data_IF_380021151549
#
_entry.id   IF_380021151549
#
_cell.length_a   1.000
_cell.length_b   1.000
_cell.length_c   1.000
_cell.angle_alpha   90.00
_cell.angle_beta   90.00
_cell.angle_gamma   90.00
#
_symmetry.space_group_name_H-M   'P 1'
#
loop_
_entity.id
_entity.type
_entity.pdbx_description
1 polymer ?
#
# COMPACT_ATOMS: atom_id res chain seq x y z
N UNK A 1 1.61 35.01 2.72
CA UNK A 1 1.60 34.08 1.77
C UNK A 1 3.22 33.52 2.53
N UNK A 2 3.12 32.00 2.28
CA UNK A 2 4.37 31.33 2.84
C UNK A 2 5.57 31.53 1.92
N UNK A 3 6.73 32.37 1.91
CA UNK A 3 7.79 32.66 0.69
C UNK A 3 8.12 31.58 0.03
N UNK A 4 8.28 30.51 0.66
CA UNK A 4 8.40 28.91 -0.26
C UNK A 4 8.14 28.91 -1.49
N UNK A 5 6.35 28.98 -1.35
CA UNK A 5 5.32 29.29 -2.36
C UNK A 5 5.77 30.18 -3.38
N UNK A 6 5.72 31.38 -2.63
CA UNK A 6 6.01 32.35 -4.13
C UNK A 6 7.01 32.45 -4.48
N UNK A 7 8.93 32.16 -3.74
CA UNK A 7 9.62 32.25 -4.51
C UNK A 7 9.60 30.84 -5.32
N UNK A 8 9.12 30.05 -5.47
CA UNK A 8 9.30 28.64 -6.36
C UNK A 8 8.10 28.38 -7.30
N UNK A 9 7.05 29.86 -7.31
CA UNK A 9 5.89 30.01 -8.43
C UNK A 9 5.40 28.34 -8.32
N UNK A 10 5.34 27.86 -6.97
CA UNK A 10 4.12 26.88 -6.89
C UNK A 10 2.80 27.53 -5.83
N UNK A 11 1.41 26.90 -6.33
CA UNK A 11 0.33 27.24 -5.81
C UNK A 11 0.64 26.76 -4.32
N UNK A 12 -0.14 27.52 -3.51
CA UNK A 12 0.09 27.09 -2.31
C UNK A 12 -1.32 25.83 -2.05
N UNK A 13 -1.09 25.00 -1.13
CA UNK A 13 -2.02 23.67 -1.43
C UNK A 13 -2.47 23.80 0.36
N UNK A 14 -3.89 23.50 0.59
CA UNK A 14 -4.50 22.90 1.84
C UNK A 14 -5.31 21.80 1.59
N UNK A 15 -4.21 21.46 2.44
CA UNK A 15 -4.53 19.44 2.55
C UNK A 15 -5.89 19.14 3.44
N UNK A 16 -7.25 18.91 3.04
CA UNK A 16 -7.97 18.35 3.77
C UNK A 16 -8.45 17.00 3.11
N UNK A 17 -7.78 16.44 2.60
CA UNK A 17 -8.21 15.21 1.72
C UNK A 17 -7.24 13.82 2.13
N UNK A 18 -6.46 13.97 3.17
CA UNK A 18 -5.42 13.20 3.73
C UNK A 18 -4.25 13.03 2.76
N UNK A 19 -3.83 11.62 2.51
CA UNK A 19 -2.48 10.72 2.05
C UNK A 19 -2.71 11.06 0.20
N UNK A 20 -2.57 11.97 -0.24
CA UNK A 20 -2.54 12.26 -1.87
C UNK A 20 -1.45 12.23 -2.50
N UNK A 21 -1.10 11.15 -3.44
CA UNK A 21 0.47 11.32 -3.95
C UNK A 21 0.32 12.21 -4.59
N UNK A 22 -0.59 12.87 -5.71
CA UNK A 22 -0.58 13.88 -6.82
C UNK A 22 -0.41 15.60 -5.54
N UNK A 23 -0.45 15.51 -4.38
CA UNK A 23 -0.30 16.67 -3.42
C UNK A 23 1.00 16.04 -2.59
N UNK A 24 1.84 14.89 -3.07
CA UNK A 24 3.28 15.22 -1.92
C UNK A 24 2.97 13.96 -1.04
N UNK A 25 1.51 13.73 -1.10
CA UNK A 25 1.24 12.20 -0.15
C UNK A 25 1.27 12.71 1.15
N UNK A 26 2.38 13.24 1.61
CA UNK A 26 2.68 13.88 3.75
C UNK A 26 3.87 14.52 3.50
N UNK A 27 3.73 15.29 4.72
CA UNK A 27 4.72 16.33 4.85
C UNK A 27 5.89 15.35 5.50
N UNK A 28 6.98 15.33 5.41
CA UNK A 28 8.01 14.20 5.39
C UNK A 28 8.50 14.70 7.10
N UNK A 29 8.39 13.51 8.25
CA UNK A 29 8.38 13.74 8.82
C UNK A 29 10.31 14.16 9.30
N UNK A 30 10.94 14.65 10.43
CA UNK A 30 12.24 15.39 10.68
C UNK A 30 13.25 14.38 10.41
N UNK A 31 12.36 12.83 11.42
CA UNK A 31 13.37 11.50 11.71
C UNK A 31 14.01 11.07 10.68
N UNK A 32 13.27 11.14 9.44
CA UNK A 32 13.62 10.46 8.12
C UNK A 32 14.20 11.80 7.27
N UNK A 33 13.65 12.81 7.42
CA UNK A 33 14.87 13.96 6.68
C UNK A 33 15.94 13.91 7.26
N UNK A 34 16.67 13.86 8.59
CA UNK A 34 17.96 13.77 9.17
C UNK A 34 18.43 12.16 8.61
N UNK A 35 17.77 11.35 8.64
CA UNK A 35 18.49 9.64 8.54
C UNK A 35 19.05 9.84 6.36
N UNK A 36 18.06 10.79 6.09
CA UNK A 36 18.30 10.73 4.22
C UNK A 36 19.60 11.47 4.09
N UNK A 37 19.59 12.84 4.92
CA UNK A 37 20.43 13.77 4.96
C UNK A 37 21.91 13.38 5.42
N UNK A 38 22.21 12.17 6.40
CA UNK A 38 23.11 11.46 7.05
C UNK A 38 23.87 10.57 5.81
N UNK A 39 22.98 9.98 5.35
CA UNK A 39 23.37 8.67 4.77
C UNK A 39 23.69 9.21 2.93
N UNK A 40 23.44 10.24 2.66
CA UNK A 40 23.92 11.15 1.30
C UNK A 40 25.52 11.03 1.03
N UNK A 41 25.72 11.21 2.83
CA UNK A 41 27.71 11.31 2.41
C UNK A 41 28.52 10.04 2.18
N UNK A 42 28.14 9.30 2.46
CA UNK A 42 28.22 7.59 2.31
C UNK A 42 28.52 7.12 1.40
N UNK A 43 29.25 5.98 0.81
CA UNK A 43 29.05 4.90 -0.34
C UNK A 43 28.71 3.79 1.15
N UNK A 44 27.29 2.69 0.25
CA UNK A 44 26.96 1.88 1.21
C UNK A 44 27.06 0.74 0.24
N UNK A 45 26.71 -0.60 1.21
CA UNK A 45 26.66 -1.28 0.25
C UNK A 45 24.63 -1.77 0.74
N UNK A 46 24.09 -1.46 -0.97
CA UNK A 46 22.91 -1.29 -0.46
C UNK A 46 22.28 -3.26 -0.61
N UNK A 47 23.04 -4.19 -0.37
CA UNK A 47 22.62 -5.68 -0.15
C UNK A 47 22.42 -5.62 1.33
N UNK A 48 23.47 -4.74 2.12
CA UNK A 48 23.66 -5.19 3.86
C UNK A 48 22.55 -4.32 4.35
N UNK A 49 22.36 -2.78 3.38
CA UNK A 49 21.01 -1.48 3.71
C UNK A 49 19.78 -2.23 3.86
N UNK A 50 19.79 -3.12 2.47
CA UNK A 50 18.11 -4.26 2.93
C UNK A 50 17.77 -4.97 3.93
N UNK A 51 19.68 -5.80 4.09
CA UNK A 51 19.26 -6.99 5.12
C UNK A 51 18.79 -5.74 6.57
N UNK A 52 19.73 -4.95 7.24
CA UNK A 52 19.48 -4.08 8.07
C UNK A 52 18.28 -3.62 7.92
N UNK A 53 17.53 -3.35 7.30
CA UNK A 53 15.71 -2.77 7.21
C UNK A 53 15.21 -3.56 6.91
N UNK A 54 15.84 -4.80 7.08
CA UNK A 54 14.87 -5.71 6.76
C UNK A 54 14.50 -6.37 8.49
N UNK A 55 15.85 -6.71 8.95
CA UNK A 55 15.94 -7.31 10.68
C UNK A 55 15.57 -5.75 11.61
N UNK A 56 15.17 -4.74 11.30
CA UNK A 56 14.60 -3.51 12.10
C UNK A 56 13.00 -3.39 11.71
N UNK A 57 12.76 -3.59 9.76
CA UNK A 57 11.18 -3.46 9.92
C UNK A 57 10.65 -4.63 10.24
N UNK A 58 10.92 -5.93 10.21
CA UNK A 58 10.27 -6.91 10.56
C UNK A 58 10.07 -7.37 11.61
N UNK A 59 10.55 -6.52 12.61
CA UNK A 59 10.44 -6.69 14.46
C UNK A 59 8.87 -5.98 14.39
N UNK A 60 8.88 -4.59 13.90
CA UNK A 60 7.54 -4.01 14.21
C UNK A 60 6.52 -4.58 13.44
N UNK A 61 6.64 -4.84 12.29
CA UNK A 61 6.03 -6.12 11.51
C UNK A 61 4.85 -7.04 12.14
N UNK A 62 6.24 -7.86 12.79
CA UNK A 62 5.56 -8.92 13.46
C UNK A 62 5.64 -10.19 12.39
N UNK A 63 6.68 -9.94 11.38
CA UNK A 63 7.26 -10.62 10.40
C UNK A 63 8.44 -11.28 10.05
N UNK A 64 8.69 -12.35 9.38
CA UNK A 64 10.29 -13.07 9.36
C UNK A 64 11.06 -12.11 8.42
N UNK A 65 10.38 -11.07 7.23
CA UNK A 65 11.39 -10.37 6.77
C UNK A 65 10.90 -9.58 6.51
N UNK A 66 11.43 -8.44 5.93
CA UNK A 66 10.78 -7.34 5.11
C UNK A 66 11.95 -6.79 4.15
N UNK A 67 11.37 -5.51 2.73
CA UNK A 67 12.17 -5.22 2.01
C UNK A 67 11.72 -4.03 1.53
N UNK A 68 12.40 -2.73 1.34
CA UNK A 68 12.14 -1.14 1.08
C UNK A 68 12.28 -1.37 -0.63
N UNK A 69 11.51 -1.08 -1.27
CA UNK A 69 10.78 -0.86 -2.34
C UNK A 69 11.22 0.67 -2.95
N UNK A 70 11.03 1.21 -4.29
CA UNK A 70 11.10 2.64 -4.87
C UNK A 70 9.26 3.35 -4.29
N UNK A 71 8.33 2.22 -4.52
CA UNK A 71 7.08 2.65 -3.87
C UNK A 71 6.35 1.07 -3.48
N UNK A 72 5.16 1.71 -3.35
CA UNK A 72 4.19 0.58 -2.75
C UNK A 72 3.78 -0.04 -4.09
N UNK A 73 3.70 0.98 -5.19
CA UNK A 73 3.33 0.23 -6.69
C UNK A 73 4.36 -0.61 -7.39
N UNK A 74 5.86 -0.01 -7.32
CA UNK A 74 6.90 -0.71 -7.68
C UNK A 74 6.70 -1.84 -6.72
N UNK A 75 6.90 -2.09 -5.44
CA UNK A 75 6.47 -3.01 -4.97
C UNK A 75 5.33 -4.56 -5.28
N UNK A 76 4.25 -4.50 -5.58
CA UNK A 76 3.25 -5.11 -5.96
C UNK A 76 3.93 -5.48 -7.07
N UNK A 77 4.38 -4.97 -8.59
CA UNK A 77 4.97 -5.34 -9.50
C UNK A 77 6.09 -6.68 -9.74
N UNK A 78 6.79 -5.93 -8.16
CA UNK A 78 8.22 -6.66 -8.16
C UNK A 78 7.30 -8.15 -7.63
N UNK A 79 6.72 -7.89 -6.18
CA UNK A 79 6.01 -9.12 -5.92
C UNK A 79 5.38 -9.89 -6.79
N UNK A 80 4.30 -9.31 -7.67
CA UNK A 80 3.73 -10.55 -8.37
C UNK A 80 4.47 -11.11 -9.70
N UNK A 81 5.60 -10.23 -9.58
CA UNK A 81 7.02 -10.78 -10.61
C UNK A 81 7.46 -12.13 -9.73
N UNK A 82 7.94 -12.11 -8.67
CA UNK A 82 8.63 -13.01 -7.70
C UNK A 82 7.75 -14.22 -7.50
N UNK A 83 6.23 -14.15 -7.64
CA UNK A 83 5.40 -15.35 -7.46
C UNK A 83 5.11 -16.23 -8.49
N UNK A 84 5.63 -15.53 -9.66
CA UNK A 84 5.76 -16.55 -11.21
C UNK A 84 6.73 -16.77 -11.28
N UNK A 85 8.30 -16.23 -10.53
CA UNK A 85 9.28 -16.28 -11.13
C UNK A 85 10.25 -17.39 -9.90
N UNK A 86 9.91 -17.53 -8.88
CA UNK A 86 11.06 -17.83 -7.65
C UNK A 86 12.28 -17.13 -7.51
N UNK A 87 13.00 -17.82 -7.32
CA UNK A 87 14.20 -17.58 -7.49
C UNK A 87 14.78 -18.06 -8.25
N UNK A 88 14.10 -18.01 -9.56
CA UNK A 88 14.60 -18.85 -10.84
C UNK A 88 15.19 -17.65 -11.75
N UNK A 89 17.06 -17.25 -11.79
CA UNK A 89 17.30 -16.06 -12.70
C UNK A 89 16.71 -16.37 -13.68
N UNK A 90 16.51 -17.31 -14.57
CA UNK A 90 16.64 -17.64 -16.34
C UNK A 90 14.55 -17.00 -16.24
N UNK A 91 14.17 -17.32 -15.15
CA UNK A 91 12.40 -16.69 -15.41
C UNK A 91 12.44 -15.18 -14.96
N UNK A 92 13.92 -14.71 -14.23
CA UNK A 92 13.70 -13.69 -13.73
C UNK A 92 13.99 -12.63 -14.88
N UNK A 93 15.14 -12.86 -15.62
CA UNK A 93 15.40 -12.42 -17.14
C UNK A 93 14.50 -12.48 -17.97
N UNK A 94 13.51 -13.21 -18.06
CA UNK A 94 12.97 -13.58 -19.33
C UNK A 94 11.19 -12.54 -19.09
N UNK A 95 11.29 -12.34 -17.79
CA UNK A 95 10.11 -11.45 -17.76
C UNK A 95 10.43 -9.94 -18.24
N UNK A 96 9.27 -9.50 -18.57
CA UNK A 96 7.66 -9.80 -19.01
C UNK A 96 7.09 -10.95 -19.32
N UNK A 97 7.98 -11.77 -20.68
CA UNK A 97 7.58 -12.86 -21.44
C UNK A 97 7.35 -14.03 -20.23
N UNK A 98 6.19 -14.14 -20.07
CA UNK A 98 5.63 -14.97 -18.88
C UNK A 98 5.62 -16.76 -19.58
N UNK A 99 5.60 -17.05 -20.57
CA UNK A 99 5.61 -18.25 -21.32
C UNK A 99 5.84 -19.13 -20.55
N UNK A 100 5.14 -20.51 -20.35
CA UNK A 100 5.33 -21.61 -19.62
C UNK A 100 5.70 -21.17 -18.05
N UNK A 101 5.26 -20.06 -17.73
CA UNK A 101 4.88 -20.18 -15.63
C UNK A 101 3.25 -20.12 -15.74
N UNK A 102 3.29 -20.26 -14.52
CA UNK A 102 1.79 -19.92 -13.64
C UNK A 102 2.03 -18.28 -13.48
N UNK A 103 0.90 -17.84 -14.35
CA UNK A 103 1.04 -16.11 -14.40
C UNK A 103 -0.30 -15.47 -14.06
N UNK A 104 -0.91 -16.13 -13.86
CA UNK A 104 -2.69 -15.72 -13.51
C UNK A 104 -2.35 -15.20 -11.84
N UNK A 105 -3.16 -13.48 -12.06
CA UNK A 105 -2.89 -13.45 -10.52
C UNK A 105 -4.94 -13.12 -10.43
N UNK A 106 -4.89 -13.88 -9.09
CA UNK A 106 -6.29 -13.99 -8.86
C UNK A 106 -6.50 -12.97 -7.83
N UNK A 107 -7.76 -12.17 -8.38
CA UNK A 107 -8.13 -10.89 -7.96
C UNK A 107 -9.64 -11.04 -7.60
N UNK A 108 -10.59 -10.45 -6.27
CA UNK A 108 -11.79 -9.97 -6.82
C UNK A 108 -11.92 -8.85 -7.77
N UNK A 109 -13.02 -8.86 -8.62
CA UNK A 109 -13.12 -7.60 -9.40
C UNK A 109 -13.63 -6.17 -9.15
N UNK A 110 -13.80 -6.16 -7.61
CA UNK A 110 -13.94 -4.65 -7.29
C UNK A 110 -12.36 -4.11 -6.74
N UNK A 111 -11.78 -5.27 -6.46
CA UNK A 111 -10.59 -4.78 -5.83
C UNK A 111 -9.47 -3.98 -7.44
N UNK A 112 -9.80 -4.57 -8.37
CA UNK A 112 -9.41 -3.83 -9.84
C UNK A 112 -9.36 -2.40 -9.73
N UNK A 113 -8.99 -1.43 -8.70
CA UNK A 113 -9.57 0.31 -8.92
C UNK A 113 -8.04 0.83 -9.37
N UNK A 114 -8.63 2.01 -9.92
CA UNK A 114 -7.91 3.21 -10.11
C UNK A 114 -7.65 4.59 -9.22
N UNK A 115 -6.65 4.29 -7.99
CA UNK A 115 -6.49 5.39 -7.06
C UNK A 115 -5.41 6.54 -7.78
N UNK A 116 -5.72 6.85 -9.37
CA UNK A 116 -4.78 7.71 -9.82
C UNK A 116 -4.10 7.15 -11.07
N UNK A 117 -3.71 5.54 -10.27
CA UNK A 117 -3.01 4.39 -11.54
C UNK A 117 -3.98 3.38 -11.66
N UNK A 118 -3.99 2.59 -12.05
CA UNK A 118 -5.27 1.01 -12.16
C UNK A 118 -4.18 0.14 -11.44
N UNK A 119 -4.56 -0.75 -9.95
CA UNK A 119 -4.08 -1.50 -9.83
C UNK A 119 -3.70 -3.18 -10.91
N UNK A 120 -4.95 -3.09 -11.71
CA UNK A 120 -4.40 -3.65 -13.16
C UNK A 120 -2.98 -3.72 -13.69
N UNK A 121 -2.94 -2.02 -14.01
CA UNK A 121 -1.66 -2.26 -15.10
C UNK A 121 -0.06 -2.56 -14.03
N UNK A 122 -0.07 -2.09 -12.62
CA UNK A 122 0.83 -2.61 -11.85
C UNK A 122 1.03 -3.97 -11.77
N UNK A 123 -0.23 -4.70 -12.11
CA UNK A 123 -0.38 -6.43 -12.06
C UNK A 123 0.64 -6.37 -13.69
N UNK A 124 -0.22 -5.60 -14.36
CA UNK A 124 0.29 -6.97 -15.58
C UNK A 124 1.76 -6.04 -16.13
N UNK A 125 2.40 -5.14 -15.71
CA UNK A 125 4.05 -4.80 -16.04
C UNK A 125 4.86 -5.56 -15.84
N UNK A 126 4.28 -6.77 -14.90
CA UNK A 126 5.26 -7.99 -14.18
C UNK A 126 4.92 -9.11 -15.79
N UNK A 127 4.11 -8.87 -16.50
CA UNK A 127 4.22 -9.72 -17.37
C UNK A 127 2.92 -10.80 -17.25
N UNK A 128 2.28 -10.47 -15.84
CA UNK A 128 1.10 -11.56 -15.31
C UNK A 128 -0.13 -10.94 -15.99
N UNK A 129 -1.00 -12.33 -15.63
CA UNK A 129 -1.96 -11.97 -16.54
C UNK A 129 -3.01 -12.08 -15.44
N UNK A 130 -4.69 -11.36 -15.18
CA UNK A 130 -5.78 -10.54 -14.79
C UNK A 130 -6.44 -11.98 -14.98
N UNK A 131 -6.81 -12.99 -13.20
CA UNK A 131 -8.14 -13.55 -13.29
C UNK A 131 -9.17 -12.80 -12.31
N UNK A 132 -9.72 -12.11 -12.91
CA UNK A 132 -10.56 -11.78 -12.21
C UNK A 132 -12.19 -12.48 -11.37
N UNK A 133 -12.51 -12.79 -10.26
CA UNK A 133 -13.31 -13.09 -9.52
C UNK A 133 -14.15 -12.28 -9.15
N UNK A 134 -15.99 -12.38 -9.07
CA UNK A 134 -16.88 -11.94 -8.82
C UNK A 134 -17.20 -11.20 -9.62
N UNK A 135 -18.71 -10.68 -9.22
CA UNK A 135 -19.35 -9.52 -10.61
C UNK A 135 -18.89 -7.97 -10.24
N UNK A 136 -20.00 -7.53 -10.48
CA UNK A 136 -19.79 -5.56 -10.53
C UNK A 136 -19.32 -5.13 -9.03
N UNK A 137 -20.45 -5.41 -8.54
CA UNK A 137 -20.64 -4.94 -6.81
C UNK A 137 -20.26 -6.09 -5.79
N UNK A 138 -19.87 -7.47 -6.17
CA UNK A 138 -20.16 -8.32 -4.88
C UNK A 138 -18.86 -9.54 -5.45
N UNK A 139 -18.31 -9.84 -4.51
CA UNK A 139 -17.53 -11.46 -4.70
C UNK A 139 -18.31 -12.36 -3.69
N UNK A 140 -18.48 -13.43 -3.74
CA UNK A 140 -19.34 -14.67 -2.97
C UNK A 140 -17.85 -14.96 -2.78
N UNK A 141 -18.06 -16.18 -1.53
CA UNK A 141 -17.14 -17.29 -1.62
C UNK A 141 -16.73 -18.06 -2.37
N UNK A 142 -17.98 -18.73 -2.57
CA UNK A 142 -18.47 -19.72 -3.63
C UNK A 142 -18.19 -19.40 -5.14
N UNK A 143 -17.98 -17.92 -5.61
CA UNK A 143 -17.54 -17.44 -6.71
C UNK A 143 -16.03 -17.83 -6.79
N UNK A 144 -15.78 -17.27 -5.72
CA UNK A 144 -13.82 -17.21 -5.62
C UNK A 144 -13.65 -18.91 -5.60
N UNK A 145 -14.22 -19.48 -4.71
CA UNK A 145 -13.78 -20.98 -4.73
C UNK A 145 -13.82 -22.05 -6.42
N UNK A 146 -14.97 -21.54 -7.20
CA UNK A 146 -15.25 -21.98 -8.33
C UNK A 146 -13.95 -21.93 -8.95
N UNK A 147 -13.70 -19.85 -9.32
CA UNK A 147 -12.72 -19.52 -9.82
C UNK A 147 -11.58 -20.32 -9.21
N UNK A 148 -10.59 -20.38 -8.27
CA UNK A 148 -9.83 -21.06 -7.59
C UNK A 148 -9.99 -22.76 -8.74
N UNK A 149 -10.96 -23.81 -8.34
CA UNK A 149 -10.99 -24.81 -8.43
C UNK A 149 -10.59 -25.06 -10.22
N UNK A 150 -11.07 -24.11 -10.95
CA UNK A 150 -11.04 -24.24 -12.41
C UNK A 150 -9.64 -23.69 -12.66
N UNK A 151 -8.90 -22.65 -12.52
CA UNK A 151 -7.95 -22.47 -12.30
C UNK A 151 -6.25 -22.42 -11.71
N UNK A 152 -6.30 -23.49 -10.68
CA UNK A 152 -5.95 -23.62 -9.72
C UNK A 152 -4.29 -23.96 -10.77
N UNK A 153 -4.18 -24.44 -11.86
CA UNK A 153 -2.90 -24.66 -12.63
C UNK A 153 -2.39 -23.72 -12.88
N UNK A 154 -2.91 -22.37 -13.00
CA UNK A 154 -2.07 -21.72 -14.09
C UNK A 154 -1.78 -20.42 -12.83
N UNK A 155 -2.70 -20.04 -11.60
CA UNK A 155 -2.45 -19.29 -10.39
C UNK A 155 -1.06 -19.27 -10.19
N UNK A 156 -0.57 -18.15 -10.03
CA UNK A 156 0.97 -17.80 -9.39
C UNK A 156 0.34 -17.17 -8.22
N UNK A 157 -0.37 -16.49 -7.26
CA UNK A 157 -0.64 -16.06 -6.61
C UNK A 157 -2.15 -15.30 -6.69
N UNK A 158 -2.31 -14.90 -5.25
CA UNK A 158 -4.36 -14.23 -5.24
C UNK A 158 -3.59 -13.15 -4.80
N UNK A 159 -4.24 -12.06 -5.12
CA UNK A 159 -4.12 -10.33 -4.80
C UNK A 159 -5.28 -9.93 -3.91
N UNK A 160 -5.21 -9.26 -3.19
CA UNK A 160 -6.18 -8.23 -2.27
C UNK A 160 -6.09 -6.75 -1.80
N UNK A 161 -6.76 -6.34 -2.10
CA UNK A 161 -5.99 -4.53 -2.06
C UNK A 161 -7.18 -4.74 -1.00
N UNK A 162 -6.38 -3.77 0.06
CA UNK A 162 -7.42 -2.66 1.44
C UNK A 162 -7.50 -1.27 1.14
N UNK A 163 -8.32 -0.86 0.42
CA UNK A 163 -8.18 0.67 -0.05
C UNK A 163 -10.24 1.37 0.17
N UNK A 164 -9.81 2.56 0.69
CA UNK A 164 -11.57 3.23 0.63
C UNK A 164 -11.79 3.23 -0.44
N UNK A 165 -11.56 2.80 -1.85
CA UNK A 165 -11.65 3.05 -2.90
C UNK A 165 -12.38 1.76 -3.37
N UNK A 166 -12.34 0.57 -2.60
CA UNK A 166 -12.68 -0.56 -2.62
C UNK A 166 -14.07 -0.57 -1.59
N UNK A 167 -14.50 0.23 -0.56
CA UNK A 167 -15.31 0.19 0.54
C UNK A 167 -16.72 0.38 -0.36
N UNK A 168 -17.11 0.48 -1.22
CA UNK A 168 -18.69 0.21 -1.73
C UNK A 168 -18.37 -1.48 -2.47
N UNK A 169 -17.53 -2.04 -2.58
CA UNK A 169 -17.19 -3.54 -2.98
C UNK A 169 -17.65 -4.60 -2.29
N UNK A 170 -19.05 -5.08 -1.78
CA UNK A 170 -18.98 -6.71 -1.01
C UNK A 170 -18.05 -7.45 -1.25
N UNK A 171 -16.43 -7.23 -1.21
CA UNK A 171 -16.05 -8.85 -1.46
C UNK A 171 -15.97 -9.76 -0.22
N UNK A 172 -15.61 -10.85 -0.48
CA UNK A 172 -14.51 -11.74 0.36
C UNK A 172 -13.92 -11.28 1.45
N UNK A 173 -14.26 -11.46 2.81
CA UNK A 173 -13.47 -10.95 3.76
C UNK A 173 -12.34 -11.10 3.62
N UNK A 174 -11.45 -10.37 4.14
CA UNK A 174 -9.65 -10.56 4.38
C UNK A 174 -9.14 -12.29 4.80
N UNK A 175 -10.00 -12.59 6.00
CA UNK A 175 -9.24 -14.06 6.66
C UNK A 175 -10.15 -14.58 5.80
N UNK A 176 -10.72 -14.81 5.47
CA UNK A 176 -11.89 -15.92 4.77
C UNK A 176 -11.03 -16.26 3.30
N UNK A 177 -10.42 -14.59 2.62
CA UNK A 177 -9.41 -15.16 1.07
C UNK A 177 -8.62 -15.97 1.39
N UNK A 178 -8.04 -15.08 2.63
CA UNK A 178 -6.19 -15.87 2.84
C UNK A 178 -6.44 -17.44 3.19
N UNK A 179 -7.41 -17.38 4.05
CA UNK A 179 -7.66 -19.39 4.37
C UNK A 179 -8.18 -19.68 3.16
N UNK A 180 -9.15 -19.56 2.18
CA UNK A 180 -9.22 -20.29 1.19
C UNK A 180 -7.83 -20.23 -0.11
N UNK A 181 -7.41 -18.90 -0.25
CA UNK A 181 -5.75 -19.25 -1.20
C UNK A 181 -5.23 -20.43 -0.56
N UNK A 182 -4.53 -20.02 0.85
CA UNK A 182 -3.82 -21.37 1.84
C UNK A 182 -4.07 -22.84 1.57
N UNK A 183 -5.23 -23.38 1.64
CA UNK A 183 -6.41 -23.98 1.54
C UNK A 183 -6.09 -24.62 -0.07
N UNK A 184 -5.21 -24.10 -0.62
CA UNK A 184 -5.25 -24.65 -2.55
C UNK A 184 -3.54 -24.50 -2.84
N UNK A 185 -2.71 -23.91 -1.59
CA UNK A 185 -1.35 -23.90 -1.91
C UNK A 185 -1.32 -22.49 -2.39
N UNK A 186 -2.03 -21.26 -2.78
CA UNK A 186 -1.72 -20.23 -3.68
C UNK A 186 -1.96 -18.83 -2.59
N UNK A 187 0.23 -18.28 -2.70
CA UNK A 187 0.58 -17.72 -2.27
C UNK A 187 -0.57 -16.09 -2.26
N UNK A 188 -0.51 -15.32 -1.16
CA UNK A 188 -1.01 -14.17 -0.90
C UNK A 188 0.10 -12.72 -0.94
N UNK A 189 -0.77 -11.77 -1.64
CA UNK A 189 -0.67 -10.39 -1.51
C UNK A 189 -1.30 -9.33 -1.40
N UNK A 190 -0.89 -8.56 -0.07
CA UNK A 190 -2.31 -7.72 0.45
C UNK A 190 -1.44 -6.44 -0.03
N UNK A 191 -2.13 -5.72 -0.95
CA UNK A 191 -1.80 -4.45 -1.11
C UNK A 191 -3.14 -3.29 -0.02
N UNK A 192 -1.83 -2.90 1.03
CA UNK A 192 -2.31 -2.23 1.95
C UNK A 192 -1.52 -0.95 2.00
N UNK A 193 -1.13 -0.31 1.20
CA UNK A 193 -0.75 1.03 1.06
C UNK A 193 -0.84 2.26 1.98
N UNK A 194 -2.17 2.43 2.64
CA UNK A 194 -2.73 3.74 3.17
C UNK A 194 -3.25 2.69 4.48
N UNK A 195 -2.88 1.66 4.97
CA UNK A 195 -3.67 0.66 6.50
C UNK A 195 -2.14 1.20 7.66
N UNK A 196 -2.69 1.58 8.44
CA UNK A 196 -2.32 2.06 9.58
C UNK A 196 -1.45 0.52 10.49
N UNK A 197 -2.42 -0.47 10.51
CA UNK A 197 -2.10 -1.52 11.38
C UNK A 197 -1.75 -2.66 10.92
N UNK A 198 -0.58 -2.19 10.41
CA UNK A 198 0.20 -3.58 9.47
C UNK A 198 0.52 -4.76 9.67
N UNK A 199 0.74 -4.92 11.00
CA UNK A 199 1.16 -6.08 11.76
C UNK A 199 -0.63 -7.17 11.50
N UNK A 200 -1.60 -6.67 11.72
CA UNK A 200 -2.47 -6.92 11.64
C UNK A 200 -2.65 -8.52 10.07
N UNK A 201 -2.14 -7.90 9.06
CA UNK A 201 -1.93 -8.88 8.03
C UNK A 201 -1.17 -10.19 8.10
N UNK A 202 0.35 -10.16 9.42
CA UNK A 202 0.79 -10.97 9.00
C UNK A 202 -0.40 -11.94 10.26
N UNK A 203 -0.98 -11.32 10.87
CA UNK A 203 -1.81 -12.22 12.62
C UNK A 203 -3.05 -13.17 11.47
N UNK A 204 -3.17 -12.54 10.06
CA UNK A 204 -4.29 -13.58 9.46
C UNK A 204 -3.23 -14.53 8.29
N UNK A 205 -1.94 -14.53 8.59
CA UNK A 205 -1.29 -15.43 8.05
C UNK A 205 -0.94 -15.04 6.14
N UNK A 206 -1.05 -13.57 6.34
CA UNK A 206 -0.25 -13.55 5.17
C UNK A 206 0.66 -13.17 4.64
N UNK A 207 0.79 -14.14 3.10
CA UNK A 207 2.36 -14.39 2.90
C UNK A 207 3.06 -12.90 2.35
N UNK A 208 2.71 -11.90 1.82
CA UNK A 208 3.42 -10.54 1.95
C UNK A 208 2.33 -9.56 1.34
N UNK A 209 2.94 -8.51 2.21
CA UNK A 209 1.60 -7.49 2.24
C UNK A 209 2.64 -6.05 2.31
N UNK A 210 1.92 -5.00 1.64
CA UNK A 210 2.86 -3.92 1.06
C UNK A 210 2.31 -2.68 1.30
N UNK A 211 2.88 -1.85 2.07
CA UNK A 211 2.49 -0.82 2.52
C UNK A 211 3.42 0.83 1.71
N UNK A 212 3.15 1.91 2.04
CA UNK A 212 3.41 3.28 1.89
C UNK A 212 3.94 4.09 2.94
N UNK A 213 5.51 3.91 2.60
CA UNK A 213 6.20 4.96 3.36
C UNK A 213 6.03 6.21 3.73
N UNK A 214 5.51 6.84 2.53
CA UNK A 214 5.25 8.09 1.91
C UNK A 214 4.27 9.25 2.42
N UNK A 215 3.29 7.76 3.05
CA UNK A 215 1.99 8.51 3.28
C UNK A 215 1.91 8.58 5.13
N UNK A 216 1.07 7.35 5.83
CA UNK A 216 0.61 8.02 6.90
C UNK A 216 2.34 7.54 7.74
N UNK A 217 2.83 7.10 7.52
CA UNK A 217 4.71 7.25 8.38
C UNK A 217 5.68 8.59 8.06
N UNK A 218 4.92 9.79 6.67
CA UNK A 218 5.52 11.11 6.53
C UNK A 218 7.56 10.39 5.93
N UNK A 219 7.24 9.58 5.38
CA UNK A 219 8.72 9.32 5.14
C UNK A 219 9.41 9.67 3.72
N UNK A 220 10.58 9.77 2.92
CA UNK A 220 10.48 9.52 1.74
C UNK A 220 9.46 8.52 1.03
N UNK A 221 9.56 9.04 -0.49
CA UNK A 221 9.14 7.88 -1.43
C UNK A 221 9.49 6.38 -1.37
N UNK A 222 9.10 5.76 -0.53
CA UNK A 222 9.33 4.40 -0.53
C UNK A 222 8.12 3.29 -0.85
N UNK A 223 8.45 1.96 -0.77
CA UNK A 223 7.35 1.08 -0.33
C UNK A 223 7.96 0.16 0.52
N UNK A 224 6.91 -0.35 1.30
CA UNK A 224 7.77 -1.31 2.62
C UNK A 224 6.89 -2.59 2.86
N UNK A 225 7.45 -3.58 2.38
CA UNK A 225 7.01 -5.20 1.96
C UNK A 225 7.53 -5.99 3.04
N UNK A 226 6.45 -6.32 3.85
CA UNK A 226 6.80 -7.13 4.71
C UNK A 226 6.28 -8.56 4.45
N UNK A 227 6.79 -10.21 5.01
CA UNK A 227 6.39 -11.25 4.69
C UNK A 227 7.41 -12.11 4.90
N UNK A 228 7.08 -13.58 4.40
CA UNK A 228 7.93 -14.77 4.50
C UNK A 228 8.72 -14.83 4.17
N UNK A 229 9.53 -15.45 4.79
CA UNK A 229 11.30 -15.10 4.14
C UNK A 229 12.02 -15.43 2.62
N UNK A 230 11.09 -16.51 1.96
CA UNK A 230 11.58 -17.05 1.01
C UNK A 230 10.50 -16.12 0.26
N UNK A 231 9.66 -15.18 -0.23
CA UNK A 231 8.83 -14.19 -0.61
C UNK A 231 10.12 -13.06 -0.93
N UNK A 232 10.37 -12.46 0.10
CA UNK A 232 10.50 -11.46 0.60
C UNK A 232 12.02 -11.58 -0.33
N UNK A 233 12.82 -12.46 -0.51
CA UNK A 233 14.42 -13.27 -1.02
C UNK A 233 13.80 -12.86 -2.17
N UNK A 234 12.92 -13.92 -3.04
CA UNK A 234 12.58 -13.87 -4.38
C UNK A 234 12.06 -11.97 -4.86
N UNK A 235 11.29 -11.67 -3.97
CA UNK A 235 11.16 -10.07 -4.41
C UNK A 235 12.34 -9.30 -4.82
N UNK A 236 13.42 -9.36 -3.61
CA UNK A 236 14.54 -9.17 -4.06
C UNK A 236 15.46 -9.38 -5.01
N UNK A 237 15.15 -10.26 -5.02
CA UNK A 237 15.92 -10.78 -6.67
C UNK A 237 15.08 -10.42 -8.06
N UNK A 238 13.98 -9.73 -8.10
CA UNK A 238 13.48 -8.86 -8.97
C UNK A 238 14.08 -8.09 -9.72
N UNK A 239 15.08 -7.47 -8.75
CA UNK A 239 16.19 -6.17 -8.97
C UNK A 239 17.34 -6.61 -9.79
N UNK A 240 17.40 -7.82 -10.43
CA UNK A 240 18.49 -8.18 -11.44
C UNK A 240 17.39 -8.49 -12.34
N UNK A 241 16.08 -8.26 -12.69
CA UNK A 241 15.61 -7.85 -13.65
C UNK A 241 14.36 -6.85 -14.02
N UNK A 242 13.58 -7.19 -13.99
CA UNK A 242 12.16 -5.76 -14.22
C UNK A 242 12.02 -4.89 -13.24
N UNK A 243 12.63 -5.36 -12.06
CA UNK A 243 12.97 -4.36 -10.53
C UNK A 243 14.06 -3.34 -10.72
N UNK A 244 14.80 -3.82 -11.88
CA UNK A 244 15.92 -2.68 -12.09
C UNK A 244 16.02 -1.46 -12.05
N UNK A 245 14.78 -1.09 -13.15
CA UNK A 245 14.23 0.21 -13.44
C UNK A 245 13.24 0.68 -12.41
N UNK A 246 12.88 0.17 -11.52
CA UNK A 246 12.03 0.40 -10.66
C UNK A 246 13.14 0.28 -8.80
N UNK A 247 14.20 0.69 -8.97
CA UNK A 247 15.22 0.76 -8.32
C UNK A 247 15.14 1.91 -6.99
N UNK A 248 15.34 1.64 -5.60
CA UNK A 248 15.49 2.62 -4.91
C UNK A 248 16.68 2.64 -4.16
N UNK A 249 16.82 4.11 -4.05
CA UNK A 249 18.41 4.79 -3.34
C UNK A 249 18.25 4.58 -1.93
N UNK A 250 19.60 4.77 -1.40
CA UNK A 250 19.93 4.62 0.01
C UNK A 250 19.23 5.18 0.44
N UNK A 251 19.02 6.53 0.72
CA UNK A 251 18.22 7.90 1.24
C UNK A 251 16.96 7.51 1.67
N UNK A 252 15.95 6.89 0.72
CA UNK A 252 14.81 6.30 0.88
C UNK A 252 14.57 5.09 1.96
N UNK A 253 15.68 4.15 1.71
CA UNK A 253 15.82 2.98 2.44
C UNK A 253 15.97 3.39 3.68
N UNK A 254 17.00 4.47 4.13
CA UNK A 254 17.28 4.82 5.48
C UNK A 254 16.14 5.35 5.82
N UNK A 255 15.47 6.48 5.42
CA UNK A 255 14.32 7.31 5.52
C UNK A 255 13.01 6.22 6.24
N UNK A 256 12.89 5.11 5.49
CA UNK A 256 11.93 4.61 5.61
C UNK A 256 11.83 3.59 7.32
N UNK A 257 13.21 3.51 7.41
CA UNK A 257 13.73 2.29 8.70
C UNK A 257 13.41 3.82 9.71
N UNK A 258 13.60 4.95 9.48
CA UNK A 258 13.52 6.05 10.80
C UNK A 258 11.89 6.62 10.62
N UNK A 259 11.40 6.68 9.49
CA UNK A 259 9.90 6.92 9.45
C UNK A 259 9.10 5.52 10.08
N UNK A 260 9.25 4.22 9.85
CA UNK A 260 8.68 3.63 10.19
C UNK A 260 9.03 3.28 12.03
N UNK A 261 9.61 3.10 12.36
CA UNK A 261 10.51 3.78 13.94
C UNK A 261 9.76 4.85 14.39
N UNK A 262 9.43 5.54 14.22
CA UNK A 262 9.07 7.39 14.45
C UNK A 262 7.52 6.63 14.64
N UNK A 263 6.89 6.23 13.43
CA UNK A 263 5.33 6.08 13.75
C UNK A 263 4.91 4.94 14.40
N UNK A 264 5.59 4.19 14.88
CA UNK A 264 5.77 3.17 16.02
C UNK A 264 5.46 3.60 17.19
N UNK A 265 6.32 4.58 17.18
CA UNK A 265 6.84 5.42 18.73
C UNK A 265 5.92 6.50 18.91
N UNK A 266 4.87 6.64 17.89
CA UNK A 266 4.24 7.98 18.06
C UNK A 266 2.99 7.69 19.74
N UNK A 267 2.42 8.34 20.14
CA UNK A 267 1.71 8.23 20.85
C UNK A 267 0.09 8.68 20.40
N UNK A 268 -0.27 7.36 20.11
CA UNK A 268 -1.48 7.59 19.21
C UNK A 268 -3.04 7.95 19.84
N UNK A 269 -2.98 7.88 21.26
CA UNK A 269 -3.67 8.62 22.18
C UNK A 269 -3.74 9.75 22.02
N UNK A 270 -3.13 10.14 22.04
CA UNK A 270 -2.86 12.04 21.85
C UNK A 270 -2.87 12.34 20.72
N UNK A 271 -2.55 11.44 19.51
CA UNK A 271 -2.62 12.01 17.94
C UNK A 271 -4.22 11.61 17.89
N UNK A 272 -4.79 10.81 18.15
CA UNK A 272 -6.51 10.51 17.96
C UNK A 272 -7.23 11.81 18.82
N UNK A 273 -6.76 11.28 20.02
CA UNK A 273 -7.60 13.53 21.21
C UNK A 273 -7.20 14.36 20.23
N UNK A 274 -6.23 14.85 19.46
CA UNK A 274 -6.08 16.08 18.66
C UNK A 274 -7.15 16.08 17.23
N UNK A 275 -6.64 14.73 16.49
CA UNK A 275 -8.07 14.75 15.68
C UNK A 275 -9.59 15.31 15.82
N UNK A 276 -9.79 14.26 16.76
CA UNK A 276 -10.80 14.57 17.14
C UNK A 276 -11.69 16.07 17.95
N UNK A 277 -10.57 16.85 18.58
CA UNK A 277 -10.72 18.05 19.28
C UNK A 277 -10.50 18.76 17.23
N UNK A 278 -9.81 18.89 16.47
CA UNK A 278 -9.90 19.04 15.33
C UNK A 278 -11.27 18.89 14.25
N UNK A 279 -11.65 17.74 14.12
CA UNK A 279 -13.25 17.49 13.61
C UNK A 279 -14.40 18.18 14.49
N UNK A 280 -14.42 17.94 15.94
CA UNK A 280 -15.46 19.00 16.97
C UNK A 280 -15.33 20.40 16.36
N UNK A 281 -14.05 21.19 15.83
CA UNK A 281 -13.88 22.27 15.98
C UNK A 281 -14.95 22.48 14.55
N UNK A 282 -14.54 22.03 13.43
CA UNK A 282 -15.22 21.87 12.01
C UNK A 282 -16.92 21.69 12.00
N UNK A 283 -17.02 20.53 13.00
CA UNK A 283 -18.50 20.13 13.14
C UNK A 283 -18.88 21.40 13.41
N UNK A 284 -18.55 22.05 14.68
CA UNK A 284 -19.06 23.20 15.32
C UNK A 284 -19.05 24.62 14.19
N UNK A 285 -17.92 24.34 13.40
CA UNK A 285 -18.08 25.56 12.04
C UNK A 285 -19.31 25.87 11.17
N UNK A 286 -19.37 24.35 10.54
CA UNK A 286 -20.28 23.85 9.76
C UNK A 286 -21.96 24.27 10.44
N UNK A 287 -21.78 23.80 11.54
CA UNK A 287 -23.42 24.49 12.35
C UNK A 287 -23.26 25.85 12.69
N UNK A 288 -22.55 26.47 12.95
CA UNK A 288 -22.80 28.10 12.90
C UNK A 288 -23.07 28.52 11.60
N UNK A 289 -21.85 28.33 10.53
CA UNK A 289 -21.95 29.29 9.11
C UNK A 289 -23.64 28.32 8.46
N UNK A 290 -23.99 27.51 9.17
CA UNK A 290 -25.47 27.04 8.19
C UNK A 290 -25.56 26.83 6.40
N UNK A 291 -24.43 26.54 6.00
CA UNK A 291 -24.25 26.45 4.80
C UNK A 291 -25.41 25.62 3.90
N UNK A 292 -26.50 26.62 3.10
CA UNK A 292 -27.42 25.73 2.08
C UNK A 292 -26.77 24.63 1.37
N UNK A 293 -27.65 23.52 1.25
CA UNK A 293 -27.02 22.49 0.46
C UNK A 293 -25.73 21.41 0.74
N UNK A 294 -25.23 22.02 1.75
CA UNK A 294 -24.28 21.07 2.63
C UNK A 294 -24.80 20.20 3.67
N UNK A 295 -24.68 18.83 3.77
CA UNK A 295 -24.52 18.14 4.97
C UNK A 295 -23.46 17.36 5.18
N UNK A 296 -23.32 17.23 6.69
CA UNK A 296 -21.81 16.89 7.19
C UNK A 296 -22.26 16.03 8.63
N UNK A 297 -21.62 14.65 8.43
CA UNK A 297 -21.19 13.91 9.43
C UNK A 297 -19.78 13.45 9.72
N UNK A 298 -19.70 13.30 11.29
CA UNK A 298 -18.54 12.26 11.46
C UNK A 298 -18.85 10.65 11.49
N UNK A 299 -18.15 10.31 10.82
CA UNK A 299 -17.89 8.59 10.20
C UNK A 299 -16.23 8.13 10.76
N UNK A 300 -16.74 6.75 10.98
CA UNK A 300 -15.22 5.85 11.14
C UNK A 300 -14.64 5.88 10.19
N UNK A 301 -13.06 5.78 10.49
CA UNK A 301 -12.72 5.07 8.53
C UNK A 301 -13.32 3.73 8.07
N UNK A 302 -13.09 4.18 6.92
CA UNK A 302 -14.15 3.06 6.07
C UNK A 302 -13.17 1.76 5.74
N UNK A 303 -11.89 1.60 6.10
CA UNK A 303 -10.77 0.45 6.23
C UNK A 303 -10.69 -0.24 7.56
N UNK A 304 -10.91 0.70 8.45
CA UNK A 304 -10.59 0.61 10.07
C UNK A 304 -9.38 0.91 10.93
N UNK A 305 -9.05 1.64 10.06
CA UNK A 305 -8.18 2.39 11.03
C UNK A 305 -8.88 3.80 12.29
N UNK A 306 -7.77 3.36 13.21
CA UNK A 306 -8.18 4.21 14.43
C UNK A 306 -9.19 5.87 14.29
N UNK A 307 -8.86 6.03 13.31
CA UNK A 307 -9.80 7.75 12.75
C UNK A 307 -10.88 7.72 12.23
N UNK A 308 -11.82 9.10 13.11
CA UNK A 308 -12.67 9.63 12.56
C UNK A 308 -12.65 10.07 11.32
N UNK A 309 -13.15 10.15 10.11
CA UNK A 309 -13.48 11.37 9.02
C UNK A 309 -14.37 12.50 9.72
N UNK A 310 -14.58 13.78 9.02
CA UNK A 310 -15.92 14.67 8.65
C UNK A 310 -15.86 14.11 7.21
N UNK A 311 -16.94 14.00 6.99
CA UNK A 311 -17.63 13.61 5.44
C UNK A 311 -18.63 14.85 5.32
N UNK A 312 -18.67 15.70 4.31
CA UNK A 312 -19.02 16.54 3.87
C UNK A 312 -19.95 15.98 2.55
N UNK A 313 -21.50 16.28 2.30
CA UNK A 313 -22.16 16.05 1.29
C UNK A 313 -22.82 17.66 1.00
N UNK A 314 -22.06 17.14 -0.66
CA UNK A 314 -22.87 18.78 -1.51
C UNK A 314 -23.61 18.43 -2.20
N UNK A 315 -25.02 19.31 -2.27
CA UNK A 315 -25.77 18.58 -2.63
C UNK A 315 -25.87 19.38 -4.51
N UNK A 316 -25.72 18.33 -5.14
CA UNK A 316 -25.97 18.65 -6.67
C UNK A 316 -26.11 19.89 -7.22
N UNK A 317 -27.30 20.96 -7.00
CA UNK A 317 -27.43 21.86 -7.32
C UNK A 317 -26.54 23.02 -6.86
N UNK A 318 -25.55 22.75 -6.51
CA UNK A 318 -24.73 23.99 -5.46
C UNK A 318 -23.25 23.89 -6.57
N UNK A 319 -23.30 22.80 -7.24
CA UNK A 319 -21.95 22.12 -8.36
C UNK A 319 -21.96 22.51 -9.72
N UNK A 320 -22.70 24.20 -9.93
CA UNK A 320 -22.58 24.00 -11.47
C UNK A 320 -21.75 25.13 -11.45
#
# INVERSE_FOLDING_TARGET
MNTFYTKNKLTPIINVSGFMTKIGASITNSESIKAANKIFNYFVNIDELQSIASKRISKYLKTEAALITASAAAGLTESVASMMTGNDLSKIYKLPNTNKMKNKVLIQRGHLTNYGAEVRQGIELSGAKILSCGQKKICTLKELQDTISKNKKNISCAMYVVSHHCSDYNAVEISKFIKLCKKNNIPTIIDAASEEYMEHFFKLDADVAIFSAHKFMGSLTAGIIGGKKKYIKNIYLQNLGIGRGMKVGKEAIFAAIFGLEKWYKRDLKKEINNQNKILKYWLKFFENENFNGISYKIIPDPTGNKINRLRIYINNKITK
#
